data_IF_275963258356
#
_entry.id   IF_275963258356
#
_cell.length_a   1.000
_cell.length_b   1.000
_cell.length_c   1.000
_cell.angle_alpha   90.00
_cell.angle_beta   90.00
_cell.angle_gamma   90.00
#
_symmetry.space_group_name_H-M   'P 1'
#
loop_
_entity.id
_entity.type
_entity.pdbx_description
1 polymer ?
#
# COMPACT_ATOMS: atom_id res chain seq x y z
N UNK A 1 0.24 -2.50 15.22
CA UNK A 1 -0.18 -2.22 13.54
C UNK A 1 0.24 -3.56 12.53
N UNK A 2 -0.91 -3.91 11.80
CA UNK A 2 -0.81 -5.53 11.07
C UNK A 2 -0.59 -5.27 9.41
N UNK A 3 0.15 -5.08 8.51
CA UNK A 3 -0.65 -4.82 7.07
C UNK A 3 -0.92 -6.48 6.71
N UNK A 4 -1.96 -6.24 5.58
CA UNK A 4 -2.21 -7.34 5.02
C UNK A 4 -2.00 -6.82 3.77
N UNK A 5 -1.16 -7.73 2.68
CA UNK A 5 -0.67 -7.34 1.09
C UNK A 5 -1.95 -8.33 0.34
N UNK A 6 -2.55 -7.92 -0.15
CA UNK A 6 -3.07 -9.51 -1.62
C UNK A 6 -2.70 -8.67 -2.90
N UNK A 7 -2.36 -9.60 -3.53
CA UNK A 7 -2.35 -9.38 -5.02
C UNK A 7 -3.49 -10.64 -5.89
N UNK A 8 -4.35 -9.84 -6.58
CA UNK A 8 -5.18 -10.77 -7.42
C UNK A 8 -5.04 -10.50 -8.98
N UNK A 9 -4.66 -11.85 -9.62
CA UNK A 9 -4.83 -11.79 -11.03
C UNK A 9 -5.51 -10.53 -11.88
N UNK A 10 -5.72 -10.05 -12.52
CA UNK A 10 -6.33 -9.05 -13.63
C UNK A 10 -5.86 -9.56 -15.07
N UNK A 11 -5.49 -10.22 -15.57
CA UNK A 11 -5.05 -10.74 -16.70
C UNK A 11 -3.38 -10.45 -17.00
N UNK A 12 -3.49 -9.22 -17.97
CA UNK A 12 -1.90 -8.80 -18.37
C UNK A 12 -1.73 -7.72 -17.13
N UNK A 13 -2.05 -7.29 -15.85
CA UNK A 13 -1.99 -6.57 -14.71
C UNK A 13 -2.03 -7.33 -13.49
N UNK A 14 -1.66 -6.35 -12.53
CA UNK A 14 -2.40 -7.37 -10.92
C UNK A 14 -3.06 -6.38 -10.06
N UNK A 15 -3.95 -6.59 -9.39
CA UNK A 15 -5.03 -6.10 -8.31
C UNK A 15 -3.79 -5.75 -7.44
N UNK A 16 -3.50 -4.86 -6.65
CA UNK A 16 -2.35 -4.66 -5.38
C UNK A 16 -3.46 -4.11 -4.59
N UNK A 17 -3.38 -4.52 -3.82
CA UNK A 17 -4.22 -3.97 -2.37
C UNK A 17 -3.47 -4.04 -0.82
N UNK A 18 -3.02 -2.53 -0.52
CA UNK A 18 -2.51 -2.71 1.12
C UNK A 18 -4.02 -2.50 1.97
N UNK A 19 -4.07 -3.51 3.03
CA UNK A 19 -4.89 -3.27 4.01
C UNK A 19 -3.87 -2.94 5.57
N UNK A 20 -3.65 -1.97 6.06
CA UNK A 20 -3.59 -1.62 7.01
C UNK A 20 -4.33 -1.81 8.75
N UNK A 21 -3.79 -2.40 9.59
CA UNK A 21 -4.74 -2.06 10.75
C UNK A 21 -4.18 -2.15 12.16
N UNK A 22 -4.65 -1.38 12.53
CA UNK A 22 -4.12 -0.25 13.52
C UNK A 22 -4.68 -0.71 14.94
N UNK A 23 -4.05 -1.30 16.20
CA UNK A 23 -4.60 -1.26 17.32
C UNK A 23 -6.05 -0.32 18.28
N UNK A 24 -5.82 0.65 18.18
CA UNK A 24 -6.56 1.73 18.28
C UNK A 24 -7.01 2.80 16.97
N UNK A 25 -8.23 3.65 17.14
CA UNK A 25 -8.83 4.64 15.86
C UNK A 25 -7.54 5.93 16.06
N UNK A 26 -7.00 5.88 17.16
CA UNK A 26 -5.81 7.14 17.44
C UNK A 26 -4.50 6.78 16.71
N UNK A 27 -3.70 5.57 16.78
CA UNK A 27 -2.89 5.13 16.29
C UNK A 27 -2.86 4.84 14.52
N UNK A 28 -4.36 4.95 14.30
CA UNK A 28 -4.66 5.04 13.29
C UNK A 28 -4.44 6.73 11.84
N UNK A 29 -5.59 7.43 13.19
CA UNK A 29 -5.16 8.90 12.58
C UNK A 29 -3.98 9.07 12.52
N UNK A 30 -3.16 8.95 13.86
CA UNK A 30 -1.93 9.36 13.88
C UNK A 30 -0.31 9.24 12.44
N UNK A 31 -1.13 7.71 12.29
CA UNK A 31 0.03 7.20 10.98
C UNK A 31 -0.94 7.61 9.67
N UNK A 32 -2.44 8.00 9.87
CA UNK A 32 -2.89 8.84 8.60
C UNK A 32 -2.13 9.89 8.52
N UNK A 33 -2.20 10.69 9.46
CA UNK A 33 -1.67 12.66 9.55
C UNK A 33 -0.24 12.47 9.08
N UNK A 34 0.84 11.42 9.58
CA UNK A 34 2.20 11.04 9.10
C UNK A 34 2.47 11.18 7.24
N UNK A 35 1.23 10.70 6.63
CA UNK A 35 1.14 11.05 4.96
C UNK A 35 0.98 9.57 4.44
N UNK A 36 0.58 8.93 5.13
CA UNK A 36 0.56 7.42 4.75
C UNK A 36 -0.03 7.21 3.24
N UNK A 37 -1.10 7.74 3.52
CA UNK A 37 -1.07 7.67 1.87
C UNK A 37 -0.47 8.03 0.37
N UNK A 38 0.08 9.44 0.73
CA UNK A 38 1.18 9.81 -0.56
C UNK A 38 2.52 8.97 0.05
N UNK A 39 2.95 8.03 1.16
CA UNK A 39 4.04 7.97 0.87
C UNK A 39 4.39 6.28 0.81
N UNK A 40 3.15 6.14 0.98
CA UNK A 40 2.73 4.68 0.72
C UNK A 40 2.38 4.21 -1.21
N UNK A 41 1.98 5.54 -1.46
CA UNK A 41 1.70 5.14 -3.11
C UNK A 41 2.94 5.80 -3.60
N UNK A 42 3.77 6.34 -2.79
CA UNK A 42 5.23 6.43 -3.28
C UNK A 42 5.70 5.24 -3.63
N UNK A 43 5.93 4.22 -2.71
CA UNK A 43 6.80 2.80 -2.71
C UNK A 43 5.85 2.34 -4.19
N UNK A 44 4.91 2.15 -3.72
CA UNK A 44 3.77 1.21 -4.93
C UNK A 44 4.28 1.97 -6.40
N UNK A 45 4.55 2.79 -6.68
CA UNK A 45 5.01 3.92 -7.47
C UNK A 45 6.54 3.04 -8.25
N UNK A 46 7.15 3.33 -7.48
CA UNK A 46 8.84 3.04 -7.44
C UNK A 46 8.73 1.40 -8.03
N UNK A 47 7.80 0.74 -7.38
CA UNK A 47 7.95 -1.00 -7.74
C UNK A 47 6.82 -1.19 -8.91
N UNK A 48 5.93 -0.15 -9.76
CA UNK A 48 5.72 -0.12 -10.97
C UNK A 48 6.44 0.22 -12.06
N UNK A 49 7.64 1.28 -11.43
CA UNK A 49 8.74 1.51 -12.22
C UNK A 49 9.82 0.92 -12.44
N UNK A 50 9.75 -0.28 -11.38
CA UNK A 50 11.02 -1.20 -11.62
C UNK A 50 10.53 -2.20 -12.45
N UNK A 51 9.44 -2.64 -12.11
CA UNK A 51 8.47 -3.93 -12.99
C UNK A 51 8.28 -3.41 -14.48
N UNK A 52 8.51 -2.22 -14.80
CA UNK A 52 8.29 -1.79 -16.15
C UNK A 52 9.40 -2.10 -16.64
N UNK A 53 10.97 -2.06 -16.13
CA UNK A 53 12.08 -2.22 -16.91
C UNK A 53 12.66 -3.34 -16.72
N UNK A 54 11.87 -4.40 -16.62
CA UNK A 54 12.44 -6.28 -16.82
C UNK A 54 11.14 -6.79 -17.70
#
# INVERSE_FOLDING_TARGET
MAVIITFEDLGDKTEYTALVRHWTVADREEHEKMGFHKDWTQATEQLVALVATL
#
